data_IF_959140735273
#
_entry.id   IF_959140735273
#
_cell.length_a   1.000
_cell.length_b   1.000
_cell.length_c   1.000
_cell.angle_alpha   90.00
_cell.angle_beta   90.00
_cell.angle_gamma   90.00
#
_symmetry.space_group_name_H-M   'P 1'
#
loop_
_entity.id
_entity.type
_entity.pdbx_description
1 polymer ?
#
# COMPACT_ATOMS: atom_id res chain seq x y z
N UNK A 1 -2.29 -2.58 -27.12
CA UNK A 1 -0.87 -1.74 -26.52
C UNK A 1 -0.14 -1.76 -27.34
N UNK A 2 1.41 -0.93 -27.50
CA UNK A 2 2.10 -0.93 -28.26
C UNK A 2 3.28 -1.66 -27.34
N UNK A 3 4.55 -2.10 -27.92
CA UNK A 3 5.44 -2.35 -26.92
C UNK A 3 5.92 -1.40 -26.09
N UNK A 4 6.32 -0.20 -26.54
CA UNK A 4 6.14 0.89 -25.52
C UNK A 4 5.57 1.24 -24.24
N UNK A 5 4.13 0.60 -24.06
CA UNK A 5 3.16 0.99 -23.55
C UNK A 5 3.76 0.11 -22.47
N UNK A 6 3.30 -1.56 -22.84
CA UNK A 6 3.57 -2.45 -21.82
C UNK A 6 4.99 -2.21 -20.96
N UNK A 7 5.77 -1.86 -21.47
CA UNK A 7 6.93 -1.43 -20.74
C UNK A 7 7.10 -0.66 -20.09
N UNK A 8 6.28 0.34 -19.77
CA UNK A 8 5.89 1.30 -19.14
C UNK A 8 4.85 1.11 -17.99
N UNK A 9 4.50 0.22 -18.11
CA UNK A 9 3.25 -0.70 -17.70
C UNK A 9 4.29 -1.33 -16.43
N UNK A 10 4.96 -2.05 -16.94
CA UNK A 10 6.19 -2.90 -16.21
C UNK A 10 6.84 -2.68 -15.06
N UNK A 11 7.55 -1.06 -15.88
CA UNK A 11 8.56 -0.20 -15.07
C UNK A 11 7.62 0.48 -13.86
N UNK A 12 6.13 0.60 -13.86
CA UNK A 12 5.66 1.20 -12.48
C UNK A 12 5.24 -0.23 -12.04
N UNK A 13 4.81 -0.98 -12.58
CA UNK A 13 4.48 -2.19 -11.62
C UNK A 13 5.76 -3.12 -10.56
N UNK A 14 7.00 -2.39 -10.87
CA UNK A 14 8.03 -3.14 -10.26
C UNK A 14 8.53 -1.61 -9.50
N UNK A 15 8.50 -0.62 -9.94
CA UNK A 15 8.64 0.80 -8.93
C UNK A 15 7.60 0.98 -7.77
N UNK A 16 6.50 0.87 -8.01
CA UNK A 16 5.16 0.13 -7.12
C UNK A 16 5.62 -0.88 -5.98
N UNK A 17 6.06 -1.78 -6.31
CA UNK A 17 5.87 -2.97 -5.76
C UNK A 17 7.55 -2.49 -5.15
N UNK A 18 8.72 -2.34 -5.67
CA UNK A 18 9.96 -1.49 -4.61
C UNK A 18 9.02 -1.15 -3.11
N UNK A 19 7.96 0.28 -3.76
CA UNK A 19 7.63 0.86 -2.88
C UNK A 19 7.25 0.52 -1.97
N UNK A 20 6.14 -0.46 -2.37
CA UNK A 20 5.63 -1.39 -1.32
C UNK A 20 6.15 -1.90 0.15
N UNK A 21 7.36 -2.78 -0.41
CA UNK A 21 8.26 -3.65 0.00
C UNK A 21 8.90 -2.33 1.12
N UNK A 22 9.40 -1.46 0.99
CA UNK A 22 10.25 -0.09 1.31
C UNK A 22 9.12 0.78 2.35
N UNK A 23 8.08 1.01 2.26
CA UNK A 23 7.13 1.14 2.94
C UNK A 23 6.56 0.33 4.03
N UNK A 24 6.50 -1.07 3.86
CA UNK A 24 6.30 -1.87 5.22
C UNK A 24 7.38 -1.82 5.92
N UNK A 25 8.98 -2.08 5.44
CA UNK A 25 10.10 -1.68 6.17
C UNK A 25 9.63 -1.02 7.07
N UNK A 26 9.75 0.63 6.73
CA UNK A 26 9.52 1.47 6.65
C UNK A 26 8.27 1.98 8.19
N UNK A 27 7.27 0.88 8.13
CA UNK A 27 6.63 1.57 9.22
C UNK A 27 6.79 -0.11 9.94
N UNK A 28 7.49 -1.26 10.14
CA UNK A 28 7.67 -1.96 11.37
C UNK A 28 8.78 -0.78 11.93
N UNK A 29 9.72 -0.27 11.47
CA UNK A 29 11.08 0.76 11.79
C UNK A 29 10.16 1.43 12.65
N UNK A 30 9.23 2.38 12.19
CA UNK A 30 8.85 3.45 12.71
C UNK A 30 8.11 2.78 13.96
N UNK A 31 7.64 1.96 14.07
CA UNK A 31 6.66 1.26 15.03
C UNK A 31 7.35 0.63 16.27
N UNK A 32 8.57 0.17 15.68
CA UNK A 32 9.62 -0.73 16.61
C UNK A 32 10.30 0.41 17.38
N UNK A 33 10.76 1.60 16.78
CA UNK A 33 11.18 2.92 16.95
C UNK A 33 10.61 4.06 17.93
N UNK A 34 9.32 3.92 18.30
CA UNK A 34 8.25 4.73 18.39
C UNK A 34 8.16 3.59 19.83
N UNK A 35 7.98 2.38 20.10
CA UNK A 35 7.85 1.51 21.06
C UNK A 35 8.76 1.85 22.11
N UNK A 36 10.09 1.49 21.90
CA UNK A 36 11.19 1.99 22.54
C UNK A 36 11.77 3.04 22.72
N UNK A 37 11.17 4.01 22.29
CA UNK A 37 11.86 5.26 22.91
C UNK A 37 11.09 6.31 23.03
N UNK A 38 9.52 6.31 22.76
CA UNK A 38 8.87 7.17 22.60
C UNK A 38 7.51 6.68 23.97
N UNK A 39 6.55 5.79 23.52
CA UNK A 39 5.81 5.34 24.69
C UNK A 39 5.63 3.62 24.29
N UNK A 40 5.50 3.06 25.19
CA UNK A 40 5.16 1.20 24.36
C UNK A 40 4.10 1.16 24.66
N UNK A 41 3.03 1.75 24.28
CA UNK A 41 1.91 1.34 24.03
C UNK A 41 1.63 0.91 22.47
N UNK A 42 1.01 0.01 22.60
CA UNK A 42 1.78 -0.89 20.23
C UNK A 42 0.25 0.01 19.55
N UNK A 43 -1.03 -0.32 19.96
CA UNK A 43 -2.10 0.69 18.87
C UNK A 43 -1.64 2.10 18.37
N UNK A 44 -0.63 3.03 19.87
CA UNK A 44 -0.20 4.49 19.70
C UNK A 44 0.90 4.32 18.45
N UNK A 45 1.72 3.58 18.88
CA UNK A 45 3.10 3.15 17.89
C UNK A 45 2.31 2.88 16.36
N UNK A 46 1.35 2.25 16.04
CA UNK A 46 0.98 1.35 15.06
C UNK A 46 0.41 2.14 14.54
N UNK A 47 0.06 3.42 14.91
CA UNK A 47 -1.37 4.25 14.11
C UNK A 47 0.16 5.78 13.96
N UNK A 48 1.07 5.74 14.31
CA UNK A 48 1.92 6.97 14.11
C UNK A 48 2.65 6.36 12.64
N UNK A 49 3.08 5.02 13.06
CA UNK A 49 3.67 4.49 12.02
C UNK A 49 3.03 4.15 10.98
N UNK A 50 1.66 3.92 10.89
CA UNK A 50 0.78 4.14 9.59
C UNK A 50 0.73 5.26 8.81
N UNK A 51 0.66 6.65 9.72
CA UNK A 51 0.71 7.63 9.20
C UNK A 51 1.88 8.33 8.53
N UNK A 52 2.70 7.88 9.33
CA UNK A 52 3.89 7.98 8.56
C UNK A 52 4.41 7.21 7.33
N UNK A 53 3.98 5.67 7.41
CA UNK A 53 3.83 4.62 6.11
C UNK A 53 3.18 5.75 5.32
N UNK A 54 1.62 6.16 5.50
CA UNK A 54 1.03 5.98 4.44
C UNK A 54 1.57 7.94 3.81
N UNK A 55 2.01 8.43 4.63
CA UNK A 55 2.50 10.05 3.95
C UNK A 55 4.01 9.36 2.42
N UNK A 56 4.44 8.44 3.25
CA UNK A 56 5.98 8.41 2.34
C UNK A 56 5.61 7.55 1.04
N UNK A 57 4.49 6.45 1.44
CA UNK A 57 3.82 5.97 0.43
C UNK A 57 3.58 6.95 -0.91
N UNK A 58 2.53 7.72 -0.59
CA UNK A 58 1.85 9.17 -1.34
C UNK A 58 2.96 9.60 -2.06
N UNK A 59 4.23 10.06 -1.23
CA UNK A 59 5.27 10.58 -1.92
C UNK A 59 5.53 9.93 -3.32
N UNK A 60 6.47 8.76 -2.93
CA UNK A 60 6.90 8.23 -3.45
C UNK A 60 6.50 7.71 -4.47
N UNK A 61 4.85 7.12 -4.69
CA UNK A 61 4.03 6.32 -5.76
C UNK A 61 3.92 7.98 -6.65
N UNK A 62 3.68 8.58 -6.15
CA UNK A 62 2.85 10.18 -6.66
C UNK A 62 4.43 10.41 -8.03
N UNK A 63 5.37 10.46 -7.18
CA UNK A 63 6.76 11.36 -7.73
C UNK A 63 7.45 10.04 -8.64
N UNK A 64 7.58 9.02 -7.96
CA UNK A 64 8.93 7.83 -8.89
C UNK A 64 7.20 6.84 -9.32
N UNK A 65 6.99 5.92 -8.99
CA UNK A 65 6.36 5.11 -9.34
C UNK A 65 5.27 5.54 -10.34
N UNK A 66 4.76 7.00 -10.25
CA UNK A 66 3.81 7.26 -11.56
C UNK A 66 3.79 8.46 -12.12
N UNK A 67 5.07 8.74 -11.81
CA UNK A 67 6.02 10.23 -12.35
C UNK A 67 4.93 11.39 -12.55
N UNK A 68 3.80 11.78 -11.32
CA UNK A 68 2.91 12.22 -11.55
C UNK A 68 3.31 13.17 -10.64
N UNK A 69 2.50 14.36 -10.67
CA UNK A 69 2.85 15.66 -9.36
C UNK A 69 1.79 15.68 -8.48
N UNK A 70 2.51 16.05 -7.19
CA UNK A 70 1.43 16.10 -6.01
C UNK A 70 0.60 17.18 -5.91
N UNK A 71 -0.57 16.48 -5.58
CA UNK A 71 -1.59 17.75 -6.10
C UNK A 71 -3.09 17.05 -4.79
N UNK A 72 -4.08 17.97 -4.38
CA UNK A 72 -4.87 17.88 -3.58
C UNK A 72 -5.47 16.67 -4.16
N UNK A 73 -6.27 16.85 -5.28
CA UNK A 73 -6.98 15.33 -5.78
C UNK A 73 -6.33 14.46 -6.29
N UNK A 74 -5.28 14.07 -6.33
CA UNK A 74 -4.09 12.88 -6.30
C UNK A 74 -3.75 12.21 -4.81
N UNK A 75 -3.96 13.22 -3.84
CA UNK A 75 -3.54 12.59 -2.36
C UNK A 75 -5.14 12.15 -1.89
N UNK A 76 -6.69 12.89 -2.42
CA UNK A 76 -7.88 13.00 -2.07
C UNK A 76 -8.05 11.13 -2.75
N UNK A 77 -7.77 10.79 -4.31
CA UNK A 77 -7.98 9.62 -4.80
C UNK A 77 -7.10 8.79 -4.00
N UNK A 78 -5.55 8.96 -4.19
CA UNK A 78 -4.64 8.06 -3.28
C UNK A 78 -5.63 7.47 -1.86
N UNK A 79 -6.14 8.15 -1.14
CA UNK A 79 -6.61 8.20 0.42
C UNK A 79 -8.05 6.96 0.41
N UNK A 80 -8.35 7.45 -0.73
CA UNK A 80 -9.92 6.31 -1.54
C UNK A 80 -9.21 5.19 -1.77
N UNK A 81 -8.29 5.23 -2.44
CA UNK A 81 -7.65 3.55 -3.33
C UNK A 81 -7.42 3.22 -2.00
N UNK A 82 -6.17 3.55 -0.89
CA UNK A 82 -6.08 3.10 0.62
C UNK A 82 -7.62 2.72 0.73
N UNK A 83 -8.14 3.29 1.39
CA UNK A 83 -9.57 2.85 1.87
C UNK A 83 -10.00 2.03 1.64
N UNK A 84 -10.38 1.27 0.20
CA UNK A 84 -10.84 0.58 -0.68
C UNK A 84 -9.95 -0.57 -0.39
N UNK A 85 -8.67 -0.62 -0.25
CA UNK A 85 -8.03 -1.83 -0.18
C UNK A 85 -7.52 -2.14 1.67
N UNK A 86 -8.34 -1.32 2.03
CA UNK A 86 -8.13 -1.26 3.28
C UNK A 86 -9.17 -2.38 3.84
N UNK A 87 -10.28 -2.35 3.29
CA UNK A 87 -11.88 -2.43 2.98
C UNK A 87 -11.31 -4.37 2.20
N UNK A 88 -11.03 -4.53 1.21
CA UNK A 88 -10.83 -5.34 0.21
C UNK A 88 -10.11 -6.13 1.62
N UNK A 89 -9.22 -6.02 2.16
CA UNK A 89 -8.03 -6.70 2.95
C UNK A 89 -8.83 -7.52 3.77
N UNK A 90 -9.90 -6.88 4.62
CA UNK A 90 -10.76 -7.13 5.80
C UNK A 90 -11.62 -8.30 5.02
N UNK A 91 -12.21 -8.14 4.03
CA UNK A 91 -13.19 -8.54 3.04
C UNK A 91 -12.04 -10.19 2.80
N UNK A 92 -11.09 -10.01 2.15
CA UNK A 92 -9.94 -11.01 1.70
C UNK A 92 -9.53 -11.97 2.66
N UNK A 93 -9.43 -11.51 4.19
CA UNK A 93 -8.77 -11.94 5.38
C UNK A 93 -10.19 -13.26 5.80
N UNK A 94 -11.29 -12.34 6.00
CA UNK A 94 -12.55 -12.88 6.26
C UNK A 94 -13.09 -13.97 5.32
N UNK A 95 -13.11 -14.00 4.52
CA UNK A 95 -13.40 -14.93 3.15
C UNK A 95 -12.74 -16.22 3.53
N UNK A 96 -11.33 -15.97 3.27
CA UNK A 96 -10.39 -16.80 3.54
C UNK A 96 -10.78 -18.07 5.05
N UNK A 97 -10.71 -16.83 6.58
CA UNK A 97 -11.96 -17.23 7.71
C UNK A 97 -12.61 -18.59 7.49
N UNK A 98 -13.76 -17.81 6.56
CA UNK A 98 -14.73 -18.86 6.65
C UNK A 98 -14.30 -19.65 5.65
N UNK A 99 -13.75 -19.97 4.36
CA UNK A 99 -13.62 -21.26 3.75
C UNK A 99 -12.16 -21.98 4.31
N UNK A 100 -12.44 -21.88 5.89
CA UNK A 100 -11.76 -22.82 6.56
C UNK A 100 -9.79 -22.63 6.10
N UNK A 101 -9.54 -21.52 5.36
CA UNK A 101 -8.33 -21.64 5.66
C UNK A 101 -7.00 -21.66 6.77
N UNK A 102 -5.90 -22.27 6.50
CA UNK A 102 -4.87 -21.60 7.86
C UNK A 102 -4.66 -19.94 7.71
N UNK A 103 -4.38 -19.49 8.94
CA UNK A 103 -4.40 -17.54 8.64
C UNK A 103 -3.35 -17.61 7.67
N UNK A 104 -2.19 -18.23 7.53
CA UNK A 104 -1.09 -17.93 6.74
C UNK A 104 -1.38 -17.92 5.41
N UNK A 105 -2.55 -18.42 4.92
CA UNK A 105 -2.66 -18.52 3.44
C UNK A 105 -3.98 -17.24 3.96
N UNK A 106 -4.04 -16.65 4.42
CA UNK A 106 -5.12 -15.52 4.24
C UNK A 106 -4.29 -14.49 4.13
N UNK A 107 -3.47 -14.51 4.83
CA UNK A 107 -1.70 -13.45 4.53
C UNK A 107 -1.62 -13.45 3.64
N UNK A 108 -1.36 -14.48 2.62
CA UNK A 108 -0.63 -14.71 1.36
C UNK A 108 -1.67 -13.90 0.38
N UNK A 109 -2.88 -14.39 0.51
CA UNK A 109 -4.36 -14.07 0.24
C UNK A 109 -4.25 -12.17 -0.07
N UNK A 110 -4.38 -11.63 1.24
CA UNK A 110 -4.49 -10.52 1.32
C UNK A 110 -3.10 -10.08 0.83
N UNK A 111 -2.13 -10.18 1.09
CA UNK A 111 -0.32 -9.87 0.44
C UNK A 111 -0.22 -10.07 -1.10
N UNK A 112 -0.92 -10.59 -1.72
CA UNK A 112 -1.07 -10.49 -3.25
C UNK A 112 -2.08 -9.83 -3.48
N UNK A 113 -3.67 -9.67 -3.49
CA UNK A 113 -4.26 -9.41 -3.86
C UNK A 113 -4.68 -7.46 -3.57
N UNK A 114 -4.21 -7.04 -2.44
CA UNK A 114 -4.08 -5.91 -2.09
C UNK A 114 -3.21 -4.75 -3.34
N UNK A 115 -1.81 -5.43 -3.19
CA UNK A 115 -0.92 -4.71 -3.79
C UNK A 115 -1.17 -4.22 -5.68
N UNK A 116 -1.82 -5.82 -6.20
CA UNK A 116 -2.47 -5.53 -7.56
C UNK A 116 -3.72 -5.06 -7.56
N UNK A 117 -4.87 -4.80 -6.89
CA UNK A 117 -5.77 -4.02 -6.64
C UNK A 117 -5.65 -2.55 -6.35
N UNK A 118 -4.83 -2.28 -5.94
CA UNK A 118 -4.26 -0.92 -5.37
C UNK A 118 -3.55 -0.32 -6.76
N UNK A 119 -2.88 -1.41 -7.19
CA UNK A 119 -1.84 -0.72 -8.32
C UNK A 119 -2.84 -0.41 -9.74
N UNK A 120 -4.04 -1.03 -9.54
CA UNK A 120 -5.01 -1.11 -10.93
C UNK A 120 -5.51 0.38 -11.03
N UNK A 121 -6.03 0.19 -9.41
CA UNK A 121 -6.73 1.78 -9.11
C UNK A 121 -5.85 3.16 -9.30
N UNK A 122 -4.59 2.96 -8.82
CA UNK A 122 -3.92 3.63 -8.98
C UNK A 122 -3.44 4.23 -10.35
N UNK A 123 -2.75 3.32 -11.17
CA UNK A 123 -2.56 3.73 -12.89
C UNK A 123 -3.50 3.97 -13.62
N UNK A 124 -5.10 3.23 -13.40
CA UNK A 124 -5.49 3.90 -14.32
C UNK A 124 -6.77 4.93 -13.72
N UNK A 125 -6.76 5.49 -12.66
CA UNK A 125 -7.72 6.33 -11.96
C UNK A 125 -7.02 7.22 -11.09
N UNK A 126 -5.86 6.75 -10.36
CA UNK A 126 -5.29 8.26 -9.26
C UNK A 126 -4.79 9.19 -10.03
N UNK A 127 -3.55 8.28 -11.23
CA UNK A 127 -2.77 8.77 -11.89
C UNK A 127 -2.73 9.53 -13.58
N UNK A 128 -4.36 9.46 -13.52
CA UNK A 128 -4.77 9.61 -14.74
C UNK A 128 -5.35 10.90 -14.69
#
# INVERSE_FOLDING_TARGET
>A
MTSAQKSALIQRGVRFAVTGLFVTALHALVAVLFINFIAAQPPLANGVAFAVATVVSYVINTTWSFSARLHGRTLLRFLLVSVAGFFLAMFVAWAAQIAGLHYLLGIVAVALTIPAFTFVLHNFWTYR
#
